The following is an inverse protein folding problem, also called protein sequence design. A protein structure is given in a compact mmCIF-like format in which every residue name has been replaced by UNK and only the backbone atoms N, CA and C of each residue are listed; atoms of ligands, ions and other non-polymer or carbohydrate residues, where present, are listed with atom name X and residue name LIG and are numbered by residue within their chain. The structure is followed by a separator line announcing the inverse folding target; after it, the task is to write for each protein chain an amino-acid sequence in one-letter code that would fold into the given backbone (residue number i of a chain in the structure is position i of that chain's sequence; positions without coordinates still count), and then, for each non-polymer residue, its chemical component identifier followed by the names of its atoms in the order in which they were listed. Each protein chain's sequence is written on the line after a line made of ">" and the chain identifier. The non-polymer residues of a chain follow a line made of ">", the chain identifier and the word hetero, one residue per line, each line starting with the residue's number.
data_IF_205692315189
#
_entry.id   IF_205692315189
#
_cell.length_a   1.000
_cell.length_b   1.000
_cell.length_c   1.000
_cell.angle_alpha   90.00
_cell.angle_beta   90.00
_cell.angle_gamma   90.00
#
_symmetry.space_group_name_H-M   'P 1'
#
loop_
_entity.id
_entity.type
_entity.pdbx_description
1 polymer ?
#
# COMPACT_ATOMS: atom_id res chain seq x y z
N UNK A 1 2.78 11.89 8.43
CA UNK A 1 1.81 10.46 7.52
C UNK A 1 0.44 10.47 8.05
N UNK A 2 -0.11 10.02 6.51
CA UNK A 2 -1.23 10.73 5.85
C UNK A 2 -2.16 9.01 5.93
N UNK A 3 -2.99 8.77 6.92
CA UNK A 3 -4.18 7.41 7.14
C UNK A 3 -5.00 7.93 6.76
N UNK A 4 -5.71 6.92 6.23
CA UNK A 4 -7.09 6.79 5.43
C UNK A 4 -7.30 4.81 5.36
N UNK A 5 -8.69 5.14 4.62
CA UNK A 5 -8.79 3.42 3.99
C UNK A 5 -9.18 2.11 5.13
N UNK A 6 -8.78 0.91 4.76
CA UNK A 6 -8.91 0.68 5.50
C UNK A 6 -8.05 0.24 7.01
N UNK A 7 -7.16 1.09 7.18
CA UNK A 7 -6.82 1.77 8.60
C UNK A 7 -8.12 1.89 9.51
N UNK A 8 -8.90 2.55 9.30
CA UNK A 8 -10.14 3.48 10.04
C UNK A 8 -11.22 2.51 10.05
N UNK A 9 -11.43 1.13 9.33
CA UNK A 9 -12.41 0.68 9.49
C UNK A 9 -12.64 -0.70 10.26
N UNK A 10 -13.50 -0.60 11.47
CA UNK A 10 -13.02 -2.06 12.22
C UNK A 10 -13.24 -3.14 12.01
N UNK A 11 -14.16 -3.30 10.76
CA UNK A 11 -14.35 -4.70 10.05
C UNK A 11 -13.07 -4.77 9.39
N UNK A 12 -11.86 -4.48 9.29
CA UNK A 12 -10.35 -4.83 8.57
C UNK A 12 -9.43 -4.52 9.59
N UNK A 13 -10.07 -4.95 10.78
CA UNK A 13 -9.63 -4.94 12.05
C UNK A 13 -8.51 -3.65 12.91
N UNK A 14 -9.21 -2.25 12.53
CA UNK A 14 -8.45 -1.12 12.65
C UNK A 14 -7.49 -0.77 12.94
N UNK A 15 -6.53 -1.23 11.87
CA UNK A 15 -5.17 -0.90 12.59
C UNK A 15 -4.72 0.58 12.88
N UNK A 16 -5.69 1.39 12.71
CA UNK A 16 -5.13 2.75 13.21
C UNK A 16 -4.73 2.81 14.81
N UNK A 17 -4.83 1.74 15.41
CA UNK A 17 -4.20 1.59 16.71
C UNK A 17 -2.98 1.21 16.69
N UNK A 18 -2.30 0.70 16.13
CA UNK A 18 -0.77 -0.10 16.10
C UNK A 18 -0.44 1.36 15.46
N UNK A 19 -0.23 2.34 14.62
CA UNK A 19 0.25 3.24 13.61
C UNK A 19 0.21 4.68 15.07
N UNK A 20 -0.93 4.62 16.10
CA UNK A 20 -1.09 5.82 17.25
C UNK A 20 0.52 4.94 18.13
N UNK A 21 -0.01 3.74 18.49
CA UNK A 21 1.02 3.34 18.89
C UNK A 21 2.81 3.56 18.89
N UNK A 22 2.84 3.49 17.50
CA UNK A 22 4.35 3.77 16.82
C UNK A 22 4.26 5.03 17.21
N UNK A 23 3.70 6.03 17.82
CA UNK A 23 4.38 7.12 18.15
C UNK A 23 4.37 8.39 17.32
N UNK A 24 4.19 8.26 15.74
CA UNK A 24 3.94 9.07 14.30
C UNK A 24 3.78 10.59 15.19
N UNK A 25 4.96 11.31 14.49
CA UNK A 25 4.74 13.06 14.73
C UNK A 25 3.45 13.40 13.27
N UNK A 26 2.76 13.84 13.73
CA UNK A 26 1.67 14.81 12.39
C UNK A 26 1.29 13.86 11.65
N UNK A 27 0.45 12.83 11.96
CA UNK A 27 -0.81 12.41 11.76
C UNK A 27 -2.20 13.21 10.90
N UNK A 28 -2.34 12.99 10.10
CA UNK A 28 -3.68 13.55 9.21
C UNK A 28 -4.20 12.24 8.64
N UNK A 29 -5.81 12.14 9.32
CA UNK A 29 -6.78 11.59 8.67
C UNK A 29 -7.49 12.04 7.62
N UNK A 30 -7.45 10.90 6.51
CA UNK A 30 -8.71 10.77 5.49
C UNK A 30 -9.33 9.98 5.41
N UNK A 31 -10.67 10.93 6.34
CA UNK A 31 -12.16 10.23 6.17
C UNK A 31 -12.73 9.12 4.83
N UNK A 32 -13.00 8.12 5.17
CA UNK A 32 -13.82 7.37 4.19
C UNK A 32 -15.32 7.26 4.83
N UNK A 33 -16.36 7.14 3.78
CA UNK A 33 -17.35 7.48 4.25
C UNK A 33 -17.68 5.60 4.31
N UNK A 34 -17.28 5.43 5.33
CA UNK A 34 -17.82 3.61 5.65
C UNK A 34 -18.54 2.83 5.06
N UNK A 35 -20.21 3.49 4.22
CA UNK A 35 -20.85 2.93 4.30
C UNK A 35 -21.02 3.19 2.41
N UNK A 36 -19.86 3.72 2.06
CA UNK A 36 -19.94 4.02 0.68
C UNK A 36 -19.20 2.84 -0.06
N UNK A 37 -19.68 1.67 -0.88
CA UNK A 37 -18.89 0.52 -1.62
C UNK A 37 -18.19 1.03 -2.68
N UNK A 38 -18.80 2.28 -3.37
CA UNK A 38 -18.33 2.38 -4.85
C UNK A 38 -17.01 3.28 -4.54
N UNK A 39 -16.39 2.19 -5.18
CA UNK A 39 -14.30 2.61 -5.58
C UNK A 39 -14.34 3.77 -5.73
N UNK A 40 -14.82 4.36 -7.12
CA UNK A 40 -15.38 5.57 -7.68
C UNK A 40 -14.96 6.77 -6.86
N UNK A 41 -16.04 6.59 -6.04
CA UNK A 41 -16.20 7.59 -4.98
C UNK A 41 -15.60 7.82 -3.98
N UNK A 42 -15.00 6.49 -3.40
CA UNK A 42 -13.89 6.24 -2.68
C UNK A 42 -12.62 7.42 -3.19
N UNK A 43 -12.51 6.78 -4.48
CA UNK A 43 -11.28 7.57 -5.23
C UNK A 43 -11.25 9.07 -5.31
N UNK A 44 -12.40 9.45 -5.90
CA UNK A 44 -12.62 10.96 -5.45
C UNK A 44 -12.85 11.83 -4.74
N UNK A 45 -13.27 11.29 -3.24
CA UNK A 45 -12.81 11.77 -1.74
C UNK A 45 -12.00 11.74 -1.29
N UNK A 46 -10.76 10.52 -1.89
CA UNK A 46 -9.29 10.85 -1.24
C UNK A 46 -8.73 11.94 -2.15
N UNK A 47 -9.13 12.05 -3.30
CA UNK A 47 -8.37 12.85 -4.54
C UNK A 47 -8.36 14.00 -3.58
N UNK A 48 -9.96 14.59 -3.43
CA UNK A 48 -10.24 16.04 -3.12
C UNK A 48 -9.76 16.54 -1.83
N UNK A 49 -10.01 15.65 -0.89
CA UNK A 49 -9.39 16.40 0.72
C UNK A 49 -7.80 16.00 0.77
N UNK A 50 -6.92 14.89 -0.26
CA UNK A 50 -5.60 15.44 -0.65
C UNK A 50 -4.78 16.30 -1.43
N UNK A 51 -5.93 16.23 -2.61
CA UNK A 51 -5.63 17.84 -2.81
C UNK A 51 -5.90 19.29 -2.44
N UNK A 52 -6.88 19.26 -1.50
CA UNK A 52 -6.56 20.42 -0.33
C UNK A 52 -5.99 20.26 0.81
N UNK A 53 -5.58 19.25 1.29
CA UNK A 53 -4.34 18.80 2.29
C UNK A 53 -2.77 19.93 1.55
N UNK A 54 -2.37 19.27 0.22
CA UNK A 54 -0.93 19.42 -0.68
C UNK A 54 -1.53 20.79 -0.53
N UNK A 55 -2.46 21.23 -1.06
CA UNK A 55 -2.12 22.99 -1.60
C UNK A 55 -2.00 23.79 -0.29
N UNK A 56 -2.51 23.62 0.96
CA UNK A 56 -2.30 24.00 1.84
C UNK A 56 -1.28 23.85 2.40
N UNK A 57 -0.50 22.44 2.86
CA UNK A 57 0.69 21.95 2.82
C UNK A 57 1.48 21.27 2.07
N UNK A 58 2.01 21.87 1.05
CA UNK A 58 2.79 21.01 -0.26
C UNK A 58 3.78 20.11 0.68
N UNK A 59 3.90 18.93 0.16
CA UNK A 59 4.95 18.13 0.58
C UNK A 59 5.89 18.29 -0.39
N UNK A 60 7.37 17.90 -0.28
CA UNK A 60 8.29 17.75 -1.09
C UNK A 60 8.28 16.90 -1.53
N UNK A 61 8.08 15.28 -0.98
CA UNK A 61 8.14 14.46 -1.09
C UNK A 61 6.96 13.47 -0.75
N UNK A 62 6.50 12.29 -1.62
CA UNK A 62 5.29 11.40 -1.30
C UNK A 62 5.68 10.08 -1.53
N UNK A 63 5.86 9.52 -0.39
CA UNK A 63 5.87 7.88 -0.10
C UNK A 63 4.67 7.13 -0.50
N UNK A 64 4.62 6.20 -1.89
CA UNK A 64 3.47 5.25 -1.70
C UNK A 64 3.90 4.39 -1.67
N UNK A 65 2.91 2.85 -0.80
CA UNK A 65 3.43 1.41 -1.04
C UNK A 65 2.74 1.18 -1.13
N UNK A 66 2.68 -0.08 -2.35
CA UNK A 66 1.50 -1.05 -2.72
C UNK A 66 0.79 -0.58 -4.21
N UNK A 67 -0.21 -0.81 -4.63
CA UNK A 67 -1.24 -1.00 -5.46
C UNK A 67 -2.69 -0.95 -5.88
N UNK A 68 -3.32 0.03 -4.35
CA UNK A 68 -4.58 0.01 -4.21
C UNK A 68 -4.95 1.50 -4.58
N UNK A 69 -5.99 1.34 -4.61
CA UNK A 69 -6.51 2.84 -5.65
C UNK A 69 -6.55 3.30 -5.03
N UNK A 70 -6.25 3.42 -3.53
CA UNK A 70 -6.26 4.60 -2.56
C UNK A 70 -4.89 5.34 -2.74
N UNK A 71 -3.70 4.67 -3.23
CA UNK A 71 -2.40 5.12 -3.72
C UNK A 71 -2.40 6.15 -4.64
N UNK A 72 -3.25 5.58 -5.91
CA UNK A 72 -3.48 6.12 -6.87
C UNK A 72 -3.99 8.21 -6.79
N UNK A 73 -5.22 7.99 -5.96
CA UNK A 73 -5.65 8.76 -5.93
C UNK A 73 -4.45 10.23 -5.63
N UNK A 74 -3.69 9.56 -4.56
CA UNK A 74 -2.53 10.06 -3.96
C UNK A 74 -1.54 10.74 -4.82
N UNK A 75 -1.69 9.83 -5.90
CA UNK A 75 0.02 9.65 -6.53
C UNK A 75 -0.39 10.32 -8.00
N UNK A 76 -2.16 10.58 -8.47
CA UNK A 76 -2.73 11.65 -9.35
C UNK A 76 -2.35 13.37 -8.53
N UNK A 77 -2.97 13.15 -7.52
CA UNK A 77 -2.94 14.24 -7.00
C UNK A 77 -1.07 15.20 -7.30
N UNK A 78 -0.45 14.14 -6.41
CA UNK A 78 1.39 15.13 -6.55
C UNK A 78 1.48 14.89 -8.46
N UNK A 79 1.02 14.33 -9.31
CA UNK A 79 1.53 14.88 -10.46
C UNK A 79 0.92 16.27 -10.99
N UNK A 80 -0.21 16.35 -10.34
CA UNK A 80 -1.17 17.54 -10.93
C UNK A 80 -0.27 18.88 -10.01
N UNK A 81 0.46 18.28 -8.96
CA UNK A 81 0.66 19.29 -7.81
C UNK A 81 2.22 19.65 -8.14
N UNK A 82 3.01 18.54 -9.07
CA UNK A 82 4.17 18.66 -9.10
C UNK A 82 4.97 18.35 -8.07
N UNK A 83 4.25 17.22 -7.36
CA UNK A 83 4.70 17.06 -5.95
C UNK A 83 6.16 15.57 -6.40
N UNK A 84 7.47 15.11 -6.08
CA UNK A 84 7.57 13.96 -6.34
C UNK A 84 7.04 12.92 -5.62
N UNK A 85 7.34 11.88 -6.27
CA UNK A 85 6.76 10.37 -5.58
C UNK A 85 7.55 9.35 -5.40
N UNK A 86 7.51 9.04 -4.04
CA UNK A 86 9.01 7.35 -4.20
C UNK A 86 7.57 6.27 -4.04
N UNK A 87 7.64 5.43 -4.83
CA UNK A 87 6.83 4.44 -5.23
C UNK A 87 7.86 2.73 -4.66
N UNK A 88 7.13 2.52 -3.46
CA UNK A 88 7.67 1.47 -2.62
C UNK A 88 6.94 -0.37 -3.41
N UNK A 89 7.39 -1.19 -3.99
CA UNK A 89 6.67 -2.47 -4.45
C UNK A 89 6.34 -2.23 -5.44
N UNK A 90 7.04 -0.66 -6.62
CA UNK A 90 6.56 -0.61 -8.15
C UNK A 90 7.23 -2.12 -8.58
N UNK A 91 6.74 -2.73 -9.78
CA UNK A 91 7.40 -3.31 -10.88
C UNK A 91 6.94 -5.10 -10.40
N UNK A 92 5.65 -5.18 -9.23
CA UNK A 92 5.36 -6.15 -8.70
C UNK A 92 3.99 -6.96 -9.63
N UNK A 93 4.16 -8.03 -9.89
CA UNK A 93 2.79 -8.03 -10.71
C UNK A 93 1.61 -9.02 -9.54
N UNK A 94 0.31 -8.39 -9.85
CA UNK A 94 -0.27 -8.61 -9.27
C UNK A 94 -1.93 -9.33 -10.24
N UNK A 95 -2.04 -10.51 -11.04
CA UNK A 95 -2.72 -11.20 -12.10
C UNK A 95 -3.88 -11.43 -11.42
N UNK A 96 -4.93 -11.10 -12.45
CA UNK A 96 -6.58 -11.07 -11.92
C UNK A 96 -6.63 -9.75 -10.93
N UNK A 97 -5.90 -9.14 -11.04
CA UNK A 97 -6.49 -7.95 -10.19
C UNK A 97 -6.46 -6.75 -10.62
N UNK A 98 -7.59 -5.71 -10.72
CA UNK A 98 -7.44 -4.26 -10.75
C UNK A 98 -5.67 -3.86 -10.61
N UNK A 99 -5.11 -3.76 -8.97
CA UNK A 99 -4.32 -3.70 -8.02
C UNK A 99 -2.86 -3.53 -9.44
N UNK A 100 -2.95 -4.68 -9.88
CA UNK A 100 -1.73 -4.37 -11.29
C UNK A 100 -1.54 -2.98 -12.12
N UNK A 101 -2.92 -2.64 -12.55
CA UNK A 101 -3.19 -1.43 -13.37
C UNK A 101 -2.36 -0.75 -12.86
N UNK A 102 -3.12 -0.60 -10.99
CA UNK A 102 -2.98 0.48 -10.51
C UNK A 102 -1.49 0.32 -10.23
N UNK A 103 -0.88 -0.37 -9.86
CA UNK A 103 0.18 -0.24 -9.18
C UNK A 103 1.78 0.36 -10.55
N UNK A 104 1.39 -0.56 -11.36
CA UNK A 104 1.75 0.14 -12.95
C UNK A 104 1.70 1.76 -13.34
N UNK A 105 0.20 2.16 -12.72
CA UNK A 105 0.14 3.69 -12.91
C UNK A 105 0.80 4.57 -12.27
N UNK A 106 0.84 4.11 -10.71
CA UNK A 106 1.55 5.11 -9.53
C UNK A 106 3.39 4.54 -9.65
N UNK A 107 3.71 3.48 -10.17
CA UNK A 107 5.03 3.71 -10.97
C UNK A 107 5.23 4.59 -12.06
N UNK A 108 4.50 5.17 -13.34
CA UNK A 108 5.23 5.66 -14.15
C UNK A 108 4.41 6.96 -13.69
N UNK A 109 3.91 7.31 -12.46
CA UNK A 109 3.71 8.98 -11.72
C UNK A 109 5.21 9.02 -10.65
N UNK A 110 5.62 8.41 -10.44
CA UNK A 110 6.56 8.12 -9.48
C UNK A 110 7.79 8.49 -9.70
N UNK A 111 8.76 9.32 -9.11
CA UNK A 111 10.16 9.77 -9.76
C UNK A 111 10.99 8.42 -8.89
N UNK A 112 11.18 8.14 -8.13
CA UNK A 112 12.10 7.20 -7.53
C UNK A 112 11.00 5.75 -6.63
N UNK A 113 11.68 4.50 -7.24
CA UNK A 113 11.29 3.15 -7.09
C UNK A 113 12.18 2.13 -6.07
N UNK A 114 11.80 1.84 -4.72
CA UNK A 114 12.12 1.29 -4.23
C UNK A 114 11.43 -0.19 -4.55
N UNK A 115 12.52 -1.71 -5.13
CA UNK A 115 12.14 -2.31 -5.63
C UNK A 115 12.18 -3.68 -4.87
N UNK A 116 12.08 -4.77 -4.47
CA UNK A 116 12.16 -5.73 -3.78
C UNK A 116 13.24 -6.75 -4.59
N UNK A 117 13.19 -6.84 -5.74
CA UNK A 117 13.85 -7.93 -6.17
C UNK A 117 14.72 -7.62 -7.64
N UNK A 118 15.58 -7.81 -8.56
CA UNK A 118 15.99 -7.45 -10.02
C UNK A 118 14.99 -7.94 -11.05
N UNK A 119 14.09 -8.56 -10.90
CA UNK A 119 13.16 -8.76 -11.78
C UNK A 119 12.48 -7.59 -11.57
N UNK A 120 11.86 -7.27 -10.62
CA UNK A 120 10.97 -5.72 -10.74
C UNK A 120 11.59 -4.77 -10.87
N UNK A 121 13.05 -4.82 -10.48
CA UNK A 121 14.04 -3.52 -11.36
C UNK A 121 13.63 -3.69 -12.97
N UNK A 122 13.81 -4.44 -13.65
CA UNK A 122 14.04 -5.15 -14.86
C UNK A 122 13.17 -4.36 -15.45
N UNK A 123 11.97 -4.41 -15.03
CA UNK A 123 10.19 -4.85 -15.37
C UNK A 123 10.45 -2.91 -15.48
N UNK A 124 10.53 -2.47 -14.31
CA UNK A 124 10.16 -0.60 -14.42
C UNK A 124 11.28 -0.45 -15.35
N UNK A 125 12.26 -1.10 -15.60
CA UNK A 125 13.17 -0.52 -16.79
C UNK A 125 12.57 -0.57 -17.94
N UNK A 126 11.96 -1.63 -18.08
CA UNK A 126 11.11 -2.04 -19.59
C UNK A 126 9.75 -1.08 -19.66
N UNK A 127 9.02 -0.56 -18.69
CA UNK A 127 8.25 0.26 -18.37
C UNK A 127 8.66 1.84 -18.70
N UNK A 128 10.25 1.68 -19.30
CA UNK A 128 10.70 3.16 -19.38
C UNK A 128 11.37 3.97 -18.24
N UNK A 129 11.33 3.41 -17.07
CA UNK A 129 11.74 4.30 -15.55
C UNK A 129 13.40 4.21 -16.15
N UNK A 130 13.81 5.65 -15.63
CA UNK A 130 15.36 5.59 -15.38
C UNK A 130 16.39 4.66 -14.32
N UNK A 131 16.63 3.93 -14.81
CA UNK A 131 18.08 2.67 -13.84
C UNK A 131 18.57 3.04 -12.76
N UNK A 132 18.74 5.02 -12.60
CA UNK A 132 19.03 5.57 -11.42
C UNK A 132 18.44 6.25 -10.56
N UNK A 133 17.35 6.00 -11.06
CA UNK A 133 15.82 6.44 -9.89
C UNK A 133 15.31 4.70 -9.33
N UNK A 134 15.97 3.80 -9.52
CA UNK A 134 15.69 2.48 -8.96
C UNK A 134 16.60 1.88 -8.07
N UNK A 135 15.87 1.61 -7.00
CA UNK A 135 17.12 1.18 -5.47
C UNK A 135 16.32 -0.22 -5.63
N UNK A 136 17.20 -1.13 -5.47
CA UNK A 136 17.27 -2.31 -4.86
C UNK A 136 17.17 -2.81 -3.58
N UNK A 137 16.03 -2.52 -2.82
CA UNK A 137 16.19 -2.51 -1.40
C UNK A 137 16.06 -3.63 -0.57
N UNK A 138 15.70 -5.12 -1.54
CA UNK A 138 14.20 -5.49 -0.70
C UNK A 138 13.20 -5.29 0.17
N UNK A 139 12.50 -6.63 0.17
CA UNK A 139 11.16 -6.51 0.90
C UNK A 139 11.42 -6.32 2.55
N UNK A 140 10.57 -4.85 3.06
CA UNK A 140 10.41 -4.49 4.20
C UNK A 140 9.56 -5.88 5.12
N UNK A 141 8.93 -6.47 4.58
CA UNK A 141 8.04 -7.63 5.14
C UNK A 141 8.77 -8.69 5.67
N UNK A 142 10.16 -8.66 4.75
CA UNK A 142 11.26 -9.88 5.24
C UNK A 142 11.57 -9.39 6.03
N UNK A 143 12.94 -8.49 5.99
CA UNK A 143 13.24 -7.25 7.01
C UNK A 143 12.54 -7.15 8.36
N UNK A 144 11.35 -7.48 8.06
CA UNK A 144 10.78 -7.43 9.54
C UNK A 144 10.28 -8.84 10.35
N UNK A 145 10.36 -9.52 9.52
CA UNK A 145 10.15 -11.06 10.10
C UNK A 145 12.16 -11.01 10.67
N UNK A 146 12.90 -10.74 10.04
CA UNK A 146 14.40 -11.36 10.17
C UNK A 146 14.62 -10.50 11.72
N UNK A 147 14.25 -9.18 11.60
CA UNK A 147 14.71 -8.48 12.99
C UNK A 147 13.50 -8.53 14.27
N UNK A 148 12.58 -9.08 13.99
CA UNK A 148 11.73 -8.89 15.21
C UNK A 148 11.49 -10.63 15.71
N UNK A 149 11.35 -10.40 17.19
CA UNK A 149 11.40 -11.62 17.97
C UNK A 149 9.92 -12.64 17.75
N UNK A 150 10.74 -13.74 16.78
CA UNK A 150 9.17 -14.82 16.53
C UNK A 150 8.77 -15.21 18.15
N UNK A 151 7.13 -15.07 18.10
CA UNK A 151 6.62 -16.03 18.92
C UNK A 151 7.02 -17.60 19.43
N UNK A 152 7.14 -18.04 20.39
CA UNK A 152 7.58 -19.49 20.67
C UNK A 152 5.71 -20.30 19.60
N UNK A 153 5.66 -20.77 19.48
CA UNK A 153 5.19 -22.08 19.14
C UNK A 153 3.75 -22.02 20.61
N UNK A 154 4.26 -22.44 21.76
CA UNK A 154 3.25 -22.54 22.70
C UNK A 154 2.25 -21.27 22.86
N UNK A 155 3.25 -20.39 22.78
CA UNK A 155 2.62 -18.99 23.40
C UNK A 155 1.21 -18.32 22.11
N UNK A 156 1.84 -18.94 20.40
CA UNK A 156 0.71 -18.74 19.69
C UNK A 156 0.04 -19.42 19.39
N UNK A 157 -0.17 -20.83 20.34
CA UNK A 157 -1.29 -21.79 20.41
C UNK A 157 -2.10 -21.22 21.57
N UNK A 158 -1.57 -20.81 22.79
CA UNK A 158 -2.33 -20.31 23.80
C UNK A 158 -2.83 -18.88 23.77
N UNK A 159 -2.13 -17.91 22.25
CA UNK A 159 -2.92 -17.04 21.57
C UNK A 159 -4.53 -17.10 20.63
N UNK A 160 -4.21 -18.53 20.19
CA UNK A 160 -4.75 -18.37 18.93
C UNK A 160 -5.95 -19.54 19.53
N UNK A 161 -5.91 -20.34 20.62
CA UNK A 161 -6.48 -21.35 21.49
C UNK A 161 -6.48 -22.18 20.50
N UNK A 162 -5.58 -22.90 20.02
CA UNK A 162 -5.16 -24.20 19.00
C UNK A 162 -4.21 -24.76 19.11
N UNK A 163 -4.17 -25.69 18.78
CA UNK A 163 -3.07 -26.91 19.36
C UNK A 163 -2.35 -27.03 17.72
N UNK A 164 -0.89 -26.94 17.54
CA UNK A 164 -0.43 -26.76 16.36
C UNK A 164 0.51 -27.82 16.04
N UNK A 165 -0.31 -28.81 15.50
CA UNK A 165 0.28 -30.36 14.92
C UNK A 165 -0.34 -30.29 13.36
N UNK A 166 1.17 -30.38 12.51
CA UNK A 166 0.99 -30.76 11.40
C UNK A 166 0.16 -30.36 10.27
N UNK A 167 0.18 -28.57 10.63
CA UNK A 167 -0.59 -27.59 10.14
C UNK A 167 -0.33 -27.12 9.13
N UNK A 168 -1.39 -26.98 7.59
CA UNK A 168 -1.32 -26.02 6.78
C UNK A 168 -1.83 -24.41 6.85
N UNK A 169 -0.88 -23.32 6.84
CA UNK A 169 -1.52 -22.36 6.54
C UNK A 169 -2.11 -22.33 4.85
N UNK A 170 -3.09 -21.57 5.20
CA UNK A 170 -4.07 -21.70 3.83
C UNK A 170 -4.27 -19.97 3.50
N UNK A 171 -4.23 -19.49 3.11
CA UNK A 171 -4.50 -18.00 2.72
C UNK A 171 -4.96 -17.88 0.75
N UNK A 172 -6.37 -17.33 1.14
CA UNK A 172 -6.85 -17.36 -0.29
C UNK A 172 -7.83 -16.04 -0.42
N UNK A 173 -7.23 -15.34 -1.71
CA UNK A 173 -7.65 -13.99 -2.60
C UNK A 173 -8.91 -14.35 -3.40
N UNK A 174 -9.60 -13.34 -3.43
CA UNK A 174 -10.24 -13.41 -4.64
C UNK A 174 -9.89 -12.73 -6.01
N UNK A 175 -10.17 -13.54 -7.06
CA UNK A 175 -10.24 -12.22 -8.24
C UNK A 175 -10.55 -11.33 -8.52
N UNK A 176 -10.29 -10.29 -8.93
CA UNK A 176 -11.10 -8.77 -8.74
C UNK A 176 -12.00 -8.56 -10.09
N UNK A 177 -10.96 -8.69 -11.15
CA UNK A 177 -11.25 -8.54 -12.54
C UNK A 177 -12.75 -9.17 -12.72
N UNK A 178 -12.91 -10.76 -12.37
CA UNK A 178 -13.39 -11.37 -13.10
C UNK A 178 -15.17 -10.80 -12.43
N UNK A 179 -15.21 -10.48 -11.21
CA UNK A 179 -16.70 -9.81 -10.87
C UNK A 179 -17.22 -8.74 -11.55
N UNK A 180 -16.33 -8.05 -12.21
CA UNK A 180 -17.02 -6.53 -12.60
C UNK A 180 -17.19 -7.20 -14.29
N UNK A 181 -17.47 -8.10 -14.73
CA UNK A 181 -18.60 -8.53 -16.23
C UNK A 181 -19.32 -9.37 -16.23
N UNK A 182 -19.91 -9.89 -15.32
CA UNK A 182 -20.88 -10.64 -15.15
C UNK A 182 -21.95 -10.76 -14.12
#
# INVERSE_FOLDING_TARGET
>A
LLVGGSHLIKKYGFSFTEIKKAKYKNIKIVKIDQKEANIEKIYLNIFKKSYKLFLKKRPDLVFLTGDRFEILAIASVCLYLNVKVVHLHGGEITLGAIDDAVRHAVSKIAKFHFVTTETYRNRLIQLGEEPKNIILSGSPSVENITKHKIITIHSLEKKLDIELKNYFLLTIHPETIKNQYF
#
